data_IF_147315590031
#
_entry.id   IF_147315590031
#
_cell.length_a   1.000
_cell.length_b   1.000
_cell.length_c   1.000
_cell.angle_alpha   90.00
_cell.angle_beta   90.00
_cell.angle_gamma   90.00
#
_symmetry.space_group_name_H-M   'P 1'
#
loop_
_entity.id
_entity.type
_entity.pdbx_description
1 polymer ?
#
# COMPACT_ATOMS: atom_id res chain seq x y z
N UNK A 1 -1.25 -21.62 -2.27
CA UNK A 1 -1.68 -21.21 -1.56
C UNK A 1 -2.68 -19.58 -1.52
N UNK A 2 -3.62 -20.10 -0.97
CA UNK A 2 -4.37 -18.34 -1.91
C UNK A 2 -4.52 -17.52 -0.53
N UNK A 3 -4.55 -15.93 -0.80
CA UNK A 3 -4.84 -15.15 0.07
C UNK A 3 -6.05 -14.95 -0.57
N UNK A 4 -6.98 -14.77 1.10
CA UNK A 4 -8.25 -14.10 0.98
C UNK A 4 -8.53 -12.70 1.40
N UNK A 5 -8.47 -12.10 0.30
CA UNK A 5 -9.29 -10.48 0.69
C UNK A 5 -10.58 -10.31 0.87
N UNK A 6 -11.11 -9.89 2.13
CA UNK A 6 -12.60 -9.69 2.37
C UNK A 6 -12.89 -8.18 2.70
N UNK A 7 -13.48 -7.32 1.97
CA UNK A 7 -14.41 -6.49 2.00
C UNK A 7 -15.08 -5.94 2.79
N UNK A 8 -15.41 -5.82 4.43
CA UNK A 8 -16.59 -5.40 4.91
C UNK A 8 -17.50 -4.04 4.46
N UNK A 9 -18.86 -4.26 4.49
CA UNK A 9 -19.08 -2.76 3.88
C UNK A 9 -19.93 -1.83 5.40
N UNK A 10 -19.68 -2.25 6.57
CA UNK A 10 -19.84 -1.62 7.70
C UNK A 10 -19.00 -2.39 8.57
N UNK A 11 -19.11 -1.32 9.75
CA UNK A 11 -18.32 -1.36 10.58
C UNK A 11 -18.66 -2.78 11.60
N UNK A 12 -19.59 -2.94 11.90
CA UNK A 12 -20.38 -3.98 12.30
C UNK A 12 -19.79 -5.29 11.34
N UNK A 13 -20.08 -5.94 10.27
CA UNK A 13 -19.41 -6.72 9.56
C UNK A 13 -17.58 -6.67 9.67
N UNK A 14 -17.27 -5.74 10.05
CA UNK A 14 -15.68 -6.01 10.50
C UNK A 14 -15.38 -6.09 11.70
N UNK A 15 -16.54 -6.08 12.74
CA UNK A 15 -16.45 -6.91 14.11
C UNK A 15 -16.65 -8.14 14.61
N UNK A 16 -17.46 -8.52 13.69
CA UNK A 16 -17.90 -10.07 12.86
C UNK A 16 -17.06 -10.80 12.35
N UNK A 17 -16.37 -10.23 11.61
CA UNK A 17 -15.49 -11.44 10.73
C UNK A 17 -13.50 -10.96 11.59
N UNK A 18 -13.35 -10.08 12.22
CA UNK A 18 -12.75 -10.16 13.31
C UNK A 18 -12.57 -11.13 14.52
N UNK A 19 -13.68 -11.08 14.66
CA UNK A 19 -13.94 -12.40 16.01
C UNK A 19 -14.12 -13.71 15.65
N UNK A 20 -14.56 -13.73 14.19
CA UNK A 20 -14.49 -15.34 13.71
C UNK A 20 -13.26 -15.78 13.20
N UNK A 21 -12.11 -14.71 12.75
CA UNK A 21 -10.65 -14.81 12.48
C UNK A 21 -9.87 -15.10 13.80
N UNK A 22 -10.42 -14.67 14.95
CA UNK A 22 -9.76 -14.47 16.39
C UNK A 22 -9.78 -16.01 16.83
N UNK A 23 -11.24 -16.47 16.88
CA UNK A 23 -11.91 -17.81 16.92
C UNK A 23 -11.39 -18.90 16.47
N UNK A 24 -10.49 -18.66 15.24
CA UNK A 24 -9.95 -19.37 13.92
C UNK A 24 -8.35 -19.47 14.48
N UNK A 25 -8.13 -18.89 14.76
CA UNK A 25 -6.55 -18.21 15.36
C UNK A 25 -5.68 -18.28 13.73
N UNK A 26 -6.67 -17.73 13.07
CA UNK A 26 -5.84 -16.73 12.00
C UNK A 26 -5.54 -15.60 12.50
N UNK A 27 -4.19 -15.37 11.78
CA UNK A 27 -3.62 -13.98 11.89
C UNK A 27 -4.01 -13.09 10.33
N UNK A 28 -4.53 -12.10 10.98
CA UNK A 28 -5.28 -11.04 9.76
C UNK A 28 -4.12 -9.87 10.00
N UNK A 29 -4.55 -9.47 9.07
CA UNK A 29 -4.22 -7.65 8.36
C UNK A 29 -4.76 -7.29 8.34
N UNK A 30 -4.69 -5.83 9.10
CA UNK A 30 -6.04 -4.46 8.60
C UNK A 30 -5.51 -3.16 8.00
N UNK A 31 -5.74 -3.39 6.71
CA UNK A 31 -5.31 -2.41 6.27
C UNK A 31 -6.36 -1.50 6.61
N UNK A 32 -6.19 0.06 6.96
CA UNK A 32 -7.32 1.42 6.81
C UNK A 32 -7.27 1.63 5.95
N UNK A 33 -8.29 1.55 5.45
CA UNK A 33 -9.01 2.12 4.33
C UNK A 33 -9.13 3.67 4.41
N UNK A 34 -8.67 4.32 4.23
CA UNK A 34 -8.71 5.53 3.37
C UNK A 34 -7.38 6.63 3.77
N UNK A 35 -6.91 6.95 2.50
CA UNK A 35 -5.99 8.14 2.14
C UNK A 35 -4.70 7.84 2.86
N UNK A 36 -4.37 6.84 3.33
CA UNK A 36 -2.62 6.67 3.42
C UNK A 36 -1.96 5.83 1.96
N UNK A 37 -1.08 6.68 1.06
CA UNK A 37 -0.48 5.93 0.53
C UNK A 37 0.49 4.79 1.36
N UNK A 38 0.53 3.55 0.86
CA UNK A 38 1.21 2.35 1.43
C UNK A 38 3.05 3.26 1.84
N UNK A 39 2.91 2.12 3.27
CA UNK A 39 4.90 2.86 3.67
C UNK A 39 5.51 2.93 2.40
N UNK A 40 5.78 1.83 1.58
CA UNK A 40 6.87 1.71 0.43
C UNK A 40 6.45 2.92 -0.35
N UNK A 41 4.97 3.15 -0.39
CA UNK A 41 5.49 4.50 -1.43
C UNK A 41 6.13 5.61 -0.90
N UNK A 42 5.51 6.26 0.53
CA UNK A 42 5.77 7.39 1.23
C UNK A 42 7.41 7.43 0.92
N UNK A 43 7.94 6.18 1.68
CA UNK A 43 9.35 6.06 1.55
C UNK A 43 9.99 6.14 0.25
N UNK A 44 9.18 5.58 -0.92
CA UNK A 44 10.14 5.80 -1.74
C UNK A 44 10.41 7.60 -2.76
N UNK A 45 9.05 8.38 -2.22
CA UNK A 45 8.74 9.45 -2.10
C UNK A 45 9.75 10.43 -1.60
N UNK A 46 9.87 10.18 -0.35
CA UNK A 46 11.21 10.86 0.44
C UNK A 46 12.77 10.42 -0.32
N UNK A 47 12.75 9.27 -0.36
CA UNK A 47 13.84 9.40 -1.10
C UNK A 47 13.91 9.58 -2.08
N UNK A 48 13.26 9.95 -3.31
CA UNK A 48 13.29 10.65 -4.15
C UNK A 48 13.34 12.19 -3.82
N UNK A 49 12.87 12.61 -2.61
CA UNK A 49 13.03 14.39 -2.68
C UNK A 49 14.55 14.29 -2.23
N UNK A 50 15.46 13.49 -1.69
CA UNK A 50 16.67 13.34 -1.23
C UNK A 50 17.50 13.13 -2.50
N UNK A 51 16.93 12.03 -3.46
CA UNK A 51 17.68 12.24 -4.39
C UNK A 51 17.93 13.49 -5.31
N UNK A 52 16.42 14.17 -5.11
CA UNK A 52 16.95 16.09 -5.71
C UNK A 52 17.29 16.69 -5.23
N UNK A 53 17.75 16.64 -3.99
CA UNK A 53 18.49 17.64 -3.29
C UNK A 53 19.78 17.01 -3.41
N UNK A 54 20.26 15.98 -3.63
CA UNK A 54 21.54 15.48 -3.65
C UNK A 54 22.31 15.65 -5.44
N UNK A 55 20.99 16.34 -6.17
CA UNK A 55 21.46 15.71 -7.33
C UNK A 55 21.84 14.31 -8.68
N UNK A 56 21.29 13.53 -7.30
CA UNK A 56 20.82 12.27 -7.76
C UNK A 56 19.80 11.78 -9.09
N UNK A 57 19.63 12.89 -9.86
CA UNK A 57 18.53 12.61 -11.11
C UNK A 57 18.74 12.52 -12.73
N UNK A 58 17.95 11.65 -13.00
CA UNK A 58 17.90 11.80 -14.59
C UNK A 58 16.73 11.95 -15.27
N UNK A 59 17.64 13.30 -16.37
CA UNK A 59 16.66 14.00 -17.14
C UNK A 59 15.86 13.04 -18.05
N UNK A 60 14.55 13.00 -18.10
CA UNK A 60 14.19 11.98 -18.97
C UNK A 60 12.84 12.84 -19.94
N UNK A 61 13.22 12.87 -21.33
CA UNK A 61 12.41 13.62 -22.22
C UNK A 61 11.34 12.31 -22.75
N UNK A 62 10.01 13.04 -23.27
CA UNK A 62 8.86 12.22 -23.78
C UNK A 62 9.26 11.22 -25.02
N UNK A 63 10.55 11.75 -25.59
CA UNK A 63 10.81 10.36 -26.68
C UNK A 63 11.39 9.02 -26.25
N UNK A 64 12.04 9.50 -24.27
CA UNK A 64 12.77 8.30 -23.97
C UNK A 64 11.55 7.39 -23.17
N UNK A 65 10.21 8.11 -22.64
CA UNK A 65 9.21 7.09 -22.52
C UNK A 65 8.44 6.42 -23.41
N UNK A 66 8.61 6.85 -24.76
CA UNK A 66 7.56 5.78 -25.61
C UNK A 66 8.19 5.01 -26.55
N UNK A 67 9.80 5.09 -26.28
CA UNK A 67 10.71 3.80 -27.14
C UNK A 67 11.27 2.87 -26.53
N UNK A 68 10.76 3.07 -25.10
CA UNK A 68 10.97 1.64 -24.31
C UNK A 68 10.78 0.43 -24.46
#
# INVERSE_FOLDING_TARGET
METLIVLPKDKEQLAALKAIMKALKVDYKTEKGEKAYNKDFVNKMKQSEDDLKAGRTTQITPADIWNL
#
